data_IF_173512336076
#
_entry.id   IF_173512336076
#
_cell.length_a   1.000
_cell.length_b   1.000
_cell.length_c   1.000
_cell.angle_alpha   90.00
_cell.angle_beta   90.00
_cell.angle_gamma   90.00
#
_symmetry.space_group_name_H-M   'P 1'
#
loop_
_entity.id
_entity.type
_entity.pdbx_description
1 polymer ?
#
# COMPACT_ATOMS: atom_id res chain seq x y z
N UNK A 1 32.46 -33.76 -17.38
CA UNK A 1 31.49 -33.01 -16.41
C UNK A 1 30.30 -32.38 -17.19
N UNK A 2 30.64 -31.41 -17.65
CA UNK A 2 29.79 -30.75 -18.22
C UNK A 2 28.66 -31.45 -19.34
N UNK A 3 29.24 -32.33 -20.10
CA UNK A 3 28.41 -33.33 -20.96
C UNK A 3 27.67 -34.44 -19.83
N UNK A 4 28.16 -34.91 -19.13
CA UNK A 4 27.45 -35.72 -18.01
C UNK A 4 26.34 -35.57 -17.54
N UNK A 5 26.34 -33.68 -17.14
CA UNK A 5 25.19 -33.45 -16.22
C UNK A 5 24.05 -33.05 -17.38
N UNK A 6 24.75 -32.50 -18.43
CA UNK A 6 23.69 -32.27 -19.62
C UNK A 6 22.68 -33.57 -19.91
N UNK A 7 23.41 -34.52 -19.94
CA UNK A 7 22.76 -36.34 -20.42
C UNK A 7 21.92 -36.31 -19.67
N UNK A 8 22.54 -35.94 -17.92
CA UNK A 8 21.46 -36.74 -16.91
C UNK A 8 20.34 -35.37 -16.37
N UNK A 9 20.15 -33.91 -17.01
CA UNK A 9 19.36 -33.30 -15.68
C UNK A 9 19.39 -32.82 -17.66
N UNK A 10 19.47 -32.65 -18.54
CA UNK A 10 18.56 -31.72 -19.59
C UNK A 10 19.81 -30.79 -20.05
N UNK A 11 20.03 -29.98 -18.90
CA UNK A 11 21.09 -28.58 -19.13
C UNK A 11 22.00 -29.39 -18.67
N UNK A 12 23.46 -27.68 -18.72
CA UNK A 12 24.68 -27.43 -17.98
C UNK A 12 24.91 -26.51 -17.60
N UNK A 13 25.35 -25.89 -16.36
CA UNK A 13 25.64 -24.68 -16.01
C UNK A 13 25.99 -23.72 -17.31
N UNK A 14 25.90 -22.83 -17.38
CA UNK A 14 26.87 -21.98 -18.55
C UNK A 14 28.10 -21.52 -17.84
N UNK A 15 28.93 -21.47 -18.86
CA UNK A 15 30.51 -20.92 -18.98
C UNK A 15 30.70 -19.84 -17.66
N UNK A 16 29.88 -18.28 -17.89
CA UNK A 16 29.86 -18.00 -16.54
C UNK A 16 29.61 -18.70 -15.34
N UNK A 17 28.98 -19.42 -15.09
CA UNK A 17 28.11 -19.77 -14.04
C UNK A 17 29.15 -20.90 -13.47
N UNK A 18 30.03 -21.46 -14.44
CA UNK A 18 30.81 -22.13 -14.24
C UNK A 18 31.71 -21.55 -13.67
N UNK A 19 32.23 -20.25 -14.21
CA UNK A 19 33.58 -19.54 -13.56
C UNK A 19 33.50 -19.50 -12.36
N UNK A 20 31.98 -18.66 -12.17
CA UNK A 20 31.38 -18.04 -11.15
C UNK A 20 31.69 -19.13 -9.68
N UNK A 21 31.33 -20.26 -10.34
CA UNK A 21 31.39 -21.75 -9.50
C UNK A 21 32.46 -21.59 -9.08
N UNK A 22 33.55 -21.72 -9.67
CA UNK A 22 35.12 -21.89 -9.52
C UNK A 22 35.79 -20.90 -8.96
N UNK A 23 35.33 -19.67 -9.23
CA UNK A 23 36.17 -18.36 -8.54
C UNK A 23 35.88 -18.48 -6.99
N UNK A 24 34.73 -18.70 -6.68
CA UNK A 24 33.99 -19.06 -5.34
C UNK A 24 34.21 -20.07 -4.37
N UNK A 25 35.09 -21.05 -5.09
CA UNK A 25 36.11 -22.46 -4.47
C UNK A 25 36.26 -22.14 -3.22
N UNK A 26 37.12 -20.88 -2.99
CA UNK A 26 38.25 -20.54 -1.94
C UNK A 26 37.28 -20.27 -0.42
N UNK A 27 35.77 -19.43 -0.91
CA UNK A 27 34.88 -18.77 0.25
C UNK A 27 34.27 -20.18 0.55
N UNK A 28 33.80 -21.39 -0.40
CA UNK A 28 32.65 -22.67 0.12
C UNK A 28 32.84 -23.22 1.41
N UNK A 29 33.98 -23.27 1.90
CA UNK A 29 34.75 -23.56 3.41
C UNK A 29 34.28 -22.41 4.31
N UNK A 30 33.97 -21.50 4.49
CA UNK A 30 33.40 -20.07 4.85
C UNK A 30 31.85 -19.79 5.23
N UNK A 31 31.98 -20.55 3.86
CA UNK A 31 29.73 -20.82 4.65
C UNK A 31 29.45 -21.76 5.57
N UNK A 32 29.26 -21.18 6.52
CA UNK A 32 28.79 -22.20 7.13
C UNK A 32 27.07 -22.26 7.03
N UNK A 33 26.69 -23.05 6.57
CA UNK A 33 25.46 -23.70 6.22
C UNK A 33 24.97 -24.60 6.87
N UNK A 34 25.64 -25.01 7.94
CA UNK A 34 25.03 -25.98 8.83
C UNK A 34 24.52 -24.77 9.86
N UNK A 35 25.15 -24.04 10.52
CA UNK A 35 24.82 -23.20 11.22
C UNK A 35 23.35 -22.33 10.90
N UNK A 36 23.78 -21.97 9.40
CA UNK A 36 22.55 -20.91 9.06
C UNK A 36 20.95 -22.19 8.92
N UNK A 37 21.10 -23.66 8.20
CA UNK A 37 20.24 -24.24 9.13
C UNK A 37 19.58 -24.45 9.90
N UNK A 38 20.77 -24.65 11.07
CA UNK A 38 20.42 -25.01 12.73
C UNK A 38 19.69 -24.03 13.04
N UNK A 39 20.12 -22.55 12.63
CA UNK A 39 19.34 -21.07 13.01
C UNK A 39 17.94 -21.44 12.66
N UNK A 40 17.70 -21.19 11.42
CA UNK A 40 16.42 -21.63 10.82
C UNK A 40 15.04 -22.52 11.44
N UNK A 41 15.89 -23.75 11.74
CA UNK A 41 15.32 -25.11 12.41
C UNK A 41 14.80 -24.75 13.64
N UNK A 42 15.89 -23.66 14.66
CA UNK A 42 15.45 -23.03 16.10
C UNK A 42 14.78 -22.16 16.05
N UNK A 43 14.77 -21.05 15.05
CA UNK A 43 13.75 -20.22 14.85
C UNK A 43 12.56 -20.35 14.05
N UNK A 44 12.18 -20.80 12.93
CA UNK A 44 11.21 -21.11 12.48
C UNK A 44 9.88 -21.47 12.70
N UNK A 45 9.50 -22.10 13.92
CA UNK A 45 8.15 -22.44 14.79
C UNK A 45 8.00 -21.41 15.26
N UNK A 46 8.90 -20.32 16.43
CA UNK A 46 8.52 -19.17 16.47
C UNK A 46 8.00 -18.57 15.96
N UNK A 47 9.06 -18.50 14.63
CA UNK A 47 8.52 -17.17 13.49
C UNK A 47 7.32 -17.45 12.92
N UNK A 48 6.89 -18.76 12.98
CA UNK A 48 5.48 -19.17 12.30
C UNK A 48 4.26 -18.85 13.03
N UNK A 49 4.41 -19.07 14.76
CA UNK A 49 3.79 -18.76 15.45
C UNK A 49 3.55 -17.01 15.63
N UNK A 50 4.98 -16.26 15.11
CA UNK A 50 4.36 -14.74 15.48
C UNK A 50 3.54 -14.44 14.06
N UNK A 51 4.15 -15.11 13.21
CA UNK A 51 3.16 -14.63 11.74
C UNK A 51 1.73 -15.35 11.98
N UNK A 52 1.38 -16.14 12.43
CA UNK A 52 -0.31 -16.27 12.70
C UNK A 52 -0.65 -15.78 13.83
N UNK A 53 -0.23 -14.65 14.78
CA UNK A 53 -0.74 -14.01 15.77
C UNK A 53 -1.12 -12.75 14.73
N UNK A 54 -0.33 -12.02 13.86
CA UNK A 54 -0.06 -11.12 13.09
C UNK A 54 -0.88 -11.36 12.16
N UNK A 55 -1.36 -12.00 11.81
CA UNK A 55 -2.54 -13.19 10.36
C UNK A 55 -3.92 -13.14 11.03
N UNK A 56 -4.37 -13.18 12.70
CA UNK A 56 -5.15 -13.33 13.33
C UNK A 56 -5.72 -12.06 14.20
N UNK A 57 -4.49 -11.14 14.32
CA UNK A 57 -4.77 -9.79 14.42
C UNK A 57 -5.30 -9.11 13.20
N UNK A 58 -4.67 -9.10 11.98
CA UNK A 58 -5.32 -8.40 10.65
C UNK A 58 -6.76 -9.08 10.24
N UNK A 59 -7.01 -10.31 10.36
CA UNK A 59 -8.19 -10.77 10.34
C UNK A 59 -9.32 -10.23 11.15
N UNK A 60 -8.81 -9.84 12.44
CA UNK A 60 -9.78 -9.03 13.25
C UNK A 60 -10.31 -7.65 12.80
N UNK A 61 -9.31 -6.84 12.42
CA UNK A 61 -9.41 -5.56 11.54
C UNK A 61 -10.23 -5.81 9.95
N UNK A 62 -9.71 -6.98 9.50
CA UNK A 62 -10.23 -7.09 8.33
C UNK A 62 -11.97 -7.17 8.52
N UNK A 63 -12.51 -7.39 9.54
CA UNK A 63 -13.98 -7.96 9.94
C UNK A 63 -14.32 -6.65 10.31
N UNK A 64 -13.83 -5.24 11.22
CA UNK A 64 -14.08 -4.39 11.70
C UNK A 64 -13.73 -2.94 10.28
N UNK A 65 -13.39 -3.71 9.31
CA UNK A 65 -13.03 -2.50 8.05
C UNK A 65 -14.23 -3.11 7.16
N UNK A 66 -14.96 -4.32 7.13
CA UNK A 66 -16.17 -4.26 6.26
C UNK A 66 -17.52 -4.34 7.31
N UNK A 67 -17.42 -4.33 8.46
CA UNK A 67 -18.26 -3.37 9.10
C UNK A 67 -18.28 -1.87 8.80
N UNK A 68 -17.07 -1.15 9.01
CA UNK A 68 -17.05 -0.04 9.00
C UNK A 68 -17.41 0.76 7.70
N UNK A 69 -16.79 -0.02 6.81
CA UNK A 69 -17.27 0.22 5.58
C UNK A 69 -16.28 2.04 4.92
N UNK A 70 -17.03 2.24 4.40
CA UNK A 70 -16.51 3.84 3.97
C UNK A 70 -17.30 5.29 5.28
N UNK A 71 -17.36 4.82 5.92
CA UNK A 71 -18.23 5.56 7.05
C UNK A 71 -17.63 5.90 8.16
N UNK A 72 -16.71 7.22 8.31
CA UNK A 72 -15.69 7.86 9.42
C UNK A 72 -16.80 7.65 10.69
N UNK A 73 -17.85 8.37 10.56
CA UNK A 73 -19.01 8.46 11.10
C UNK A 73 -19.68 7.56 12.39
N UNK A 74 -19.68 6.07 11.54
CA UNK A 74 -19.77 4.65 12.72
C UNK A 74 -18.71 4.85 13.58
N UNK A 75 -17.34 5.58 13.72
CA UNK A 75 -16.35 5.87 14.59
C UNK A 75 -16.82 7.36 15.23
N UNK A 76 -17.67 8.01 15.07
CA UNK A 76 -17.91 9.37 15.63
C UNK A 76 -16.99 10.36 14.59
N UNK A 77 -16.14 10.61 13.66
CA UNK A 77 -15.09 10.92 13.48
C UNK A 77 -15.73 12.06 12.14
N UNK A 78 -15.55 12.79 12.24
CA UNK A 78 -16.05 14.18 11.11
C UNK A 78 -14.57 14.81 10.45
N UNK A 79 -14.78 14.13 9.15
CA UNK A 79 -13.93 14.42 8.58
C UNK A 79 -13.84 15.58 7.75
N UNK A 80 -14.56 16.46 8.21
CA UNK A 80 -14.55 18.19 7.81
C UNK A 80 -13.52 18.77 8.82
N UNK A 81 -13.18 18.50 9.79
CA UNK A 81 -12.38 18.53 10.88
C UNK A 81 -11.58 18.67 11.10
N UNK A 82 -9.98 19.22 10.35
CA UNK A 82 -8.67 18.79 10.34
C UNK A 82 -8.02 17.69 11.06
N UNK A 83 -8.50 18.30 12.50
CA UNK A 83 -7.39 17.60 13.79
C UNK A 83 -8.15 15.63 13.67
N UNK A 84 -9.39 15.97 13.48
CA UNK A 84 -10.50 14.54 13.68
C UNK A 84 -10.31 14.02 12.37
N UNK A 85 -9.63 14.49 11.10
CA UNK A 85 -9.12 13.78 10.13
C UNK A 85 -8.13 13.12 10.16
N UNK A 86 -6.85 14.11 10.82
CA UNK A 86 -5.29 13.92 11.07
C UNK A 86 -5.20 12.49 11.96
N UNK A 87 -6.38 12.50 12.90
CA UNK A 87 -6.69 11.66 14.01
C UNK A 87 -6.70 10.55 13.36
N UNK A 88 -7.62 10.05 12.50
CA UNK A 88 -8.20 8.61 11.60
C UNK A 88 -6.77 8.40 10.93
N UNK A 89 -6.36 9.14 10.27
CA UNK A 89 -5.27 9.37 9.14
C UNK A 89 -4.06 8.36 9.79
N UNK A 90 -4.05 9.06 11.30
CA UNK A 90 -2.51 8.41 12.18
C UNK A 90 -2.88 7.10 12.39
N UNK A 91 -4.14 6.45 13.21
CA UNK A 91 -4.62 5.38 13.22
C UNK A 91 -4.27 4.34 12.02
N UNK A 92 -5.25 4.75 10.77
CA UNK A 92 -5.26 4.24 9.82
C UNK A 92 -3.53 3.34 8.97
N UNK A 93 -2.32 4.61 9.11
CA UNK A 93 -1.06 4.63 8.98
C UNK A 93 -0.58 3.33 9.90
N UNK A 94 -1.13 3.47 11.38
CA UNK A 94 -0.48 2.54 12.36
C UNK A 94 -0.89 0.92 11.50
N UNK A 95 -2.42 1.12 11.71
CA UNK A 95 -2.65 -0.54 11.00
C UNK A 95 -1.98 -0.74 9.80
N UNK A 96 -1.84 0.43 8.65
CA UNK A 96 -1.06 -0.27 7.50
C UNK A 96 0.37 -0.80 8.15
N UNK A 97 0.89 -0.18 8.83
CA UNK A 97 2.70 -1.21 9.65
C UNK A 97 1.78 -2.16 10.31
N UNK A 98 1.05 -2.72 10.58
CA UNK A 98 0.42 -4.17 10.88
C UNK A 98 0.21 -5.10 9.88
N UNK A 99 -0.54 -4.80 8.56
CA UNK A 99 -0.97 -5.06 7.32
C UNK A 99 0.40 -5.61 7.16
N UNK A 100 1.39 -4.79 6.51
CA UNK A 100 2.59 -4.57 6.07
C UNK A 100 3.84 -5.93 6.46
N UNK A 101 3.21 -6.90 7.69
CA UNK A 101 4.02 -8.35 8.16
C UNK A 101 3.58 -9.49 7.32
N UNK A 102 2.56 -9.29 6.62
CA UNK A 102 2.39 -10.45 5.76
C UNK A 102 1.93 -10.17 4.25
N UNK A 103 2.43 -10.84 3.54
CA UNK A 103 2.02 -10.47 2.10
C UNK A 103 0.27 -10.57 1.49
N UNK A 104 -0.46 -11.56 2.19
CA UNK A 104 -1.87 -12.04 2.27
C UNK A 104 -2.79 -10.71 2.66
N UNK A 105 -2.04 -10.00 3.68
CA UNK A 105 -3.12 -8.59 4.17
C UNK A 105 -2.72 -7.66 3.16
N UNK A 106 -1.29 -7.32 2.70
CA UNK A 106 -1.23 -6.68 1.49
C UNK A 106 -1.75 -6.57 0.50
N UNK A 107 -1.71 -7.93 0.02
CA UNK A 107 -3.10 -7.94 -1.50
C UNK A 107 -4.02 -7.65 -0.76
N UNK A 108 -4.72 -7.86 0.59
CA UNK A 108 -5.87 -7.24 0.47
C UNK A 108 -6.19 -5.69 0.64
N UNK A 109 -5.05 -5.18 1.37
CA UNK A 109 -4.62 -3.58 1.18
C UNK A 109 -5.34 -2.61 -0.24
N UNK A 110 -4.26 -3.52 -0.83
CA UNK A 110 -4.88 -3.28 -2.62
C UNK A 110 -6.24 -3.68 -3.35
N UNK A 111 -6.24 -4.61 -2.99
CA UNK A 111 -7.82 -4.76 -2.90
C UNK A 111 -8.91 -3.70 -2.79
N UNK A 112 -8.98 -3.76 -1.50
CA UNK A 112 -9.14 -1.87 -0.47
C UNK A 112 -9.45 -0.69 -1.79
N UNK A 113 -8.22 -0.87 -1.91
CA UNK A 113 -7.56 0.78 -2.74
C UNK A 113 -8.16 0.72 -4.02
N UNK A 114 -8.35 -0.52 -4.89
CA UNK A 114 -9.38 -0.79 -5.91
C UNK A 114 -10.38 -0.24 -5.88
N UNK A 115 -11.24 -1.38 -5.22
CA UNK A 115 -12.82 -1.62 -4.59
C UNK A 115 -13.43 -0.35 -3.39
N UNK A 116 -12.68 0.64 -2.75
CA UNK A 116 -13.48 1.85 -2.42
C UNK A 116 -14.32 1.13 -1.63
N UNK A 117 -14.48 -0.23 -1.00
CA UNK A 117 -14.96 -0.84 0.26
C UNK A 117 -14.88 -0.45 1.47
N UNK A 118 -13.90 0.01 1.69
CA UNK A 118 -13.40 0.30 3.35
C UNK A 118 -12.62 1.26 3.28
N UNK A 119 -12.68 2.38 4.70
CA UNK A 119 -12.01 2.94 5.39
C UNK A 119 -10.45 2.69 4.43
N UNK A 120 -9.80 1.84 4.41
CA UNK A 120 -8.41 1.56 3.63
C UNK A 120 -8.72 1.91 2.36
N UNK A 121 -9.88 1.49 1.54
CA UNK A 121 -9.89 2.33 0.26
C UNK A 121 -10.24 4.07 -0.22
N UNK A 122 -10.85 4.32 0.78
CA UNK A 122 -10.58 5.98 0.68
C UNK A 122 -9.92 7.24 1.45
N UNK A 123 -8.56 5.80 1.92
CA UNK A 123 -7.59 6.54 3.02
C UNK A 123 -6.99 8.15 2.14
N UNK A 124 -6.49 7.71 1.76
CA UNK A 124 -5.41 9.05 0.79
C UNK A 124 -7.15 10.01 -0.07
N UNK A 125 -8.02 9.78 -0.11
CA UNK A 125 -9.32 10.60 -0.30
C UNK A 125 -10.00 11.39 0.86
N UNK A 126 -9.17 11.01 2.05
CA UNK A 126 -10.10 11.72 3.52
C UNK A 126 -11.35 10.93 3.64
N UNK A 127 -11.39 9.93 3.23
CA UNK A 127 -12.04 8.92 3.54
C UNK A 127 -13.21 9.23 3.20
N UNK A 128 -13.45 9.64 1.95
CA UNK A 128 -14.49 10.17 0.78
C UNK A 128 -14.85 9.40 -0.14
N UNK A 129 -15.69 8.25 -0.65
CA UNK A 129 -15.27 8.05 -1.73
C UNK A 129 -16.07 8.67 -3.21
N UNK A 130 -16.38 9.79 -2.34
CA UNK A 130 -17.60 10.70 -3.84
C UNK A 130 -16.34 11.63 -3.93
N UNK A 131 -15.12 11.95 -3.15
CA UNK A 131 -13.77 12.57 -3.58
C UNK A 131 -12.93 11.83 -4.27
N UNK A 132 -12.76 10.54 -4.10
CA UNK A 132 -12.01 9.91 -4.98
C UNK A 132 -13.06 9.08 -6.57
N UNK A 133 -14.12 9.52 -6.55
CA UNK A 133 -14.52 8.80 -7.28
C UNK A 133 -14.33 9.94 -8.27
N UNK A 134 -15.06 11.40 -7.68
CA UNK A 134 -14.72 12.42 -8.66
C UNK A 134 -13.39 12.66 -9.43
N UNK A 135 -12.06 12.24 -8.24
CA UNK A 135 -10.64 12.89 -8.71
C UNK A 135 -10.48 11.42 -10.17
N UNK A 136 -11.12 10.56 -9.69
CA UNK A 136 -10.85 9.78 -11.05
C UNK A 136 -11.38 9.83 -12.11
N UNK A 137 -12.91 10.95 -11.87
CA UNK A 137 -13.48 10.83 -13.32
C UNK A 137 -13.08 11.89 -14.05
N UNK A 138 -12.24 12.82 -13.30
CA UNK A 138 -11.49 13.95 -13.48
C UNK A 138 -10.19 13.43 -14.61
N UNK A 139 -9.51 12.76 -13.64
CA UNK A 139 -8.38 11.88 -14.21
C UNK A 139 -8.09 11.30 -15.82
N UNK A 140 -9.70 10.94 -15.50
CA UNK A 140 -9.59 9.60 -16.56
C UNK A 140 -10.58 10.49 -17.96
N UNK A 141 -10.61 11.51 -17.48
CA UNK A 141 -11.35 12.90 -18.74
C UNK A 141 -10.19 13.28 -19.33
N UNK A 142 -9.02 14.13 -18.30
CA UNK A 142 -8.01 14.34 -18.83
C UNK A 142 -6.96 13.07 -19.73
N UNK A 143 -7.38 11.99 -19.28
CA UNK A 143 -5.90 10.86 -20.24
C UNK A 143 -7.28 10.80 -21.18
N UNK A 144 -8.55 10.51 -21.49
CA UNK A 144 -8.81 10.36 -22.68
C UNK A 144 -8.87 10.45 -23.65
N UNK A 145 -7.30 11.88 -23.39
CA UNK A 145 -7.07 12.46 -24.73
C UNK A 145 -5.73 11.80 -24.76
N UNK A 146 -5.20 10.86 -23.88
CA UNK A 146 -3.47 10.75 -24.26
C UNK A 146 -4.03 8.93 -23.18
N UNK A 147 -3.85 8.23 -24.15
CA UNK A 147 -4.34 6.40 -24.23
C UNK A 147 -2.43 6.41 -23.44
N UNK A 148 -2.75 5.70 -22.07
CA UNK A 148 -2.10 4.87 -21.14
C UNK A 148 -2.78 5.14 -19.90
N UNK A 149 -3.53 3.74 -19.69
CA UNK A 149 -3.86 3.71 -18.06
C UNK A 149 -3.29 3.15 -16.92
N UNK A 150 -1.93 3.16 -16.58
CA UNK A 150 -1.05 2.57 -15.85
C UNK A 150 -0.13 3.51 -14.92
N UNK A 151 -1.01 3.85 -13.79
CA UNK A 151 0.00 3.87 -12.61
C UNK A 151 -0.72 4.88 -11.48
N UNK A 152 -1.01 4.18 -10.00
CA UNK A 152 -2.02 4.58 -8.96
C UNK A 152 -1.08 5.50 -8.35
N UNK A 153 0.50 5.26 -8.36
CA UNK A 153 1.38 5.96 -7.93
C UNK A 153 1.37 7.40 -8.83
N UNK A 154 1.21 7.70 -9.81
CA UNK A 154 0.72 8.79 -10.56
C UNK A 154 -0.95 9.50 -10.11
N UNK A 155 -1.69 9.00 -9.69
CA UNK A 155 -2.66 8.95 -8.51
C UNK A 155 -2.48 9.84 -7.75
N UNK A 156 -1.88 9.42 -6.72
CA UNK A 156 -1.52 9.70 -5.42
C UNK A 156 -0.74 11.24 -5.24
N UNK A 157 0.29 10.87 -6.97
CA UNK A 157 0.63 12.75 -6.98
C UNK A 157 0.29 13.44 -7.62
N UNK A 158 -1.02 12.99 -8.45
CA UNK A 158 -1.67 13.50 -8.83
C UNK A 158 -3.09 14.50 -7.57
N UNK A 159 -3.34 13.89 -7.20
CA UNK A 159 -4.23 13.96 -5.56
C UNK A 159 -3.03 15.08 -4.49
N UNK A 160 -2.01 15.06 -4.54
CA UNK A 160 -0.89 16.15 -3.51
C UNK A 160 -0.50 17.33 -4.33
N UNK A 161 -0.77 17.19 -5.72
CA UNK A 161 -0.21 18.40 -6.95
C UNK A 161 -1.70 18.84 -6.61
N UNK A 162 -3.29 18.31 -6.81
CA UNK A 162 -4.51 19.27 -6.47
C UNK A 162 -4.69 19.64 -5.35
N UNK A 163 -4.02 19.04 -4.01
CA UNK A 163 -4.04 19.84 -2.96
C UNK A 163 -3.38 21.09 -2.53
N UNK A 164 -2.63 20.94 -3.48
CA UNK A 164 -1.64 22.08 -3.63
C UNK A 164 -1.65 23.24 -4.66
N UNK A 165 -2.38 23.12 -5.98
CA UNK A 165 -2.98 24.00 -6.54
C UNK A 165 -4.04 24.54 -6.21
N UNK A 166 -3.40 26.11 -6.81
CA UNK A 166 -4.33 27.31 -6.53
C UNK A 166 -5.83 26.99 -7.49
N UNK A 167 -6.74 27.30 -7.03
CA UNK A 167 -8.12 27.01 -8.17
C UNK A 167 -8.81 25.75 -8.28
N UNK A 168 -7.39 24.54 -7.94
CA UNK A 168 -8.64 23.57 -7.86
C UNK A 168 -9.83 22.85 -7.32
N UNK A 169 -10.06 23.61 -6.03
CA UNK A 169 -11.04 23.87 -5.12
C UNK A 169 -11.97 24.92 -6.14
N UNK A 170 -11.63 25.45 -7.26
CA UNK A 170 -12.91 26.30 -7.80
C UNK A 170 -13.18 25.89 -8.81
N UNK A 171 -13.26 24.75 -8.97
CA UNK A 171 -13.36 24.05 -10.63
C UNK A 171 -14.68 23.81 -10.61
N UNK A 172 -15.65 23.78 -11.54
CA UNK A 172 -16.83 23.53 -11.30
C UNK A 172 -17.34 21.95 -11.08
N UNK A 173 -16.47 21.22 -11.42
CA UNK A 173 -16.99 19.91 -11.30
C UNK A 173 -17.06 19.47 -9.12
N UNK A 174 -15.75 20.26 -8.62
CA UNK A 174 -15.68 20.39 -7.32
C UNK A 174 -16.71 20.71 -6.72
N UNK A 175 -17.02 22.14 -7.22
CA UNK A 175 -18.02 22.92 -6.79
C UNK A 175 -19.43 22.21 -7.04
N UNK A 176 -19.70 21.56 -7.89
CA UNK A 176 -20.97 20.71 -7.76
C UNK A 176 -21.18 19.46 -6.87
N UNK A 177 -20.26 18.97 -6.03
CA UNK A 177 -19.90 17.84 -4.85
C UNK A 177 -20.95 18.76 -3.53
N UNK A 178 -21.36 17.31 -3.35
CA UNK A 178 -21.73 18.13 -1.81
C UNK A 178 -21.13 18.72 -0.40
N UNK A 179 -21.52 19.63 0.33
CA UNK A 179 -20.51 20.30 1.19
C UNK A 179 -20.00 19.21 1.95
N UNK A 180 -19.71 18.50 2.77
CA UNK A 180 -19.49 17.79 3.29
C UNK A 180 -17.99 17.43 2.40
N UNK A 181 -18.52 16.84 1.15
CA UNK A 181 -17.23 16.50 0.26
C UNK A 181 -16.12 17.49 0.09
N UNK A 182 -16.62 18.80 -0.24
CA UNK A 182 -15.41 19.74 -0.37
C UNK A 182 -14.44 20.33 0.52
N UNK A 183 -15.72 20.24 2.12
CA UNK A 183 -15.18 20.61 3.53
C UNK A 183 -14.07 19.53 3.76
N UNK A 184 -14.75 18.26 3.71
CA UNK A 184 -13.29 17.29 3.57
C UNK A 184 -12.01 17.44 2.92
N UNK A 185 -12.12 17.68 1.54
CA UNK A 185 -10.64 18.18 0.42
C UNK A 185 -10.38 19.07 0.78
N UNK A 186 -11.34 20.30 1.51
CA UNK A 186 -10.60 21.33 2.12
C UNK A 186 -9.41 21.23 3.79
N UNK A 187 -10.17 20.65 4.31
CA UNK A 187 -9.08 19.75 5.60
C UNK A 187 -7.93 19.64 5.32
N UNK A 188 -8.02 18.24 3.76
CA UNK A 188 -7.13 17.17 3.63
C UNK A 188 -5.80 18.54 2.67
N UNK A 189 -6.50 19.86 2.26
CA UNK A 189 -5.35 20.55 1.72
C UNK A 189 -4.66 21.87 3.12
N UNK A 190 -5.34 22.09 4.33
CA UNK A 190 -4.89 22.27 5.69
C UNK A 190 -3.81 21.65 5.72
N UNK A 191 -3.75 20.07 6.05
CA UNK A 191 -3.06 19.00 6.49
C UNK A 191 -1.79 19.01 5.57
N UNK A 192 -1.84 19.18 4.32
CA UNK A 192 -0.87 19.20 3.34
C UNK A 192 -0.10 20.34 3.12
N UNK A 193 -0.56 21.30 4.24
CA UNK A 193 0.03 22.64 4.13
C UNK A 193 0.40 23.00 5.45
N UNK A 194 0.22 21.89 6.65
CA UNK A 194 0.58 22.11 8.13
C UNK A 194 1.23 20.90 8.64
N UNK A 195 0.08 20.74 10.14
CA UNK A 195 0.79 19.16 10.74
C UNK A 195 0.95 18.34 10.48
N UNK A 196 -0.24 18.22 9.05
CA UNK A 196 -0.34 17.19 8.53
C UNK A 196 0.83 16.44 7.10
N UNK A 197 1.70 17.29 7.20
CA UNK A 197 2.81 17.09 5.95
C UNK A 197 3.52 15.91 5.91
N UNK A 198 3.77 15.42 6.96
CA UNK A 198 4.32 13.81 7.48
C UNK A 198 3.61 12.62 7.03
N UNK A 199 2.49 12.66 6.96
CA UNK A 199 1.49 11.94 7.17
C UNK A 199 0.27 11.84 5.74
N UNK A 200 0.77 12.63 4.98
CA UNK A 200 0.29 12.45 3.50
C UNK A 200 1.00 12.61 2.67
#
# INVERSE_FOLDING_TARGET
MRRTIHTRYGSAPTDEGAQAWKDRHKWRREVDLSGARQYLLQHLPTGDKLLQQVRDTQSDFQHWATHLGTEPLKLFIDTTNPKNLLYLQMIMLNLQIIYAQDDAATAWLAEQEANTSSLFGTLSYGFSPALKHALHQEADALLNGLGDVTNLATRIGELNSALNHQGFADKPWMKALKQPVQDTFKALGELARGTGKATL
#
